data_IF_842673924096
#
_entry.id   IF_842673924096
#
_cell.length_a   1.000
_cell.length_b   1.000
_cell.length_c   1.000
_cell.angle_alpha   90.00
_cell.angle_beta   90.00
_cell.angle_gamma   90.00
#
_symmetry.space_group_name_H-M   'P 1'
#
loop_
_entity.id
_entity.type
_entity.pdbx_description
1 polymer ?
#
# COMPACT_ATOMS: atom_id res chain seq x y z
N UNK A 1 -19.04 23.76 65.11
CA UNK A 1 -20.02 25.13 64.47
C UNK A 1 -19.89 24.43 63.09
N UNK A 2 -21.22 24.24 62.98
CA UNK A 2 -21.63 25.34 61.40
C UNK A 2 -21.14 25.26 60.12
N UNK A 3 -21.76 25.20 59.29
CA UNK A 3 -22.65 25.11 58.37
C UNK A 3 -22.51 24.43 57.41
N UNK A 4 -23.93 23.18 57.10
CA UNK A 4 -24.24 22.74 55.53
C UNK A 4 -24.89 23.96 55.17
N UNK A 5 -24.48 23.45 53.49
CA UNK A 5 -25.55 23.98 52.73
C UNK A 5 -25.33 23.48 51.06
N UNK A 6 -25.92 21.90 51.19
CA UNK A 6 -26.26 21.66 49.90
C UNK A 6 -27.41 22.70 49.50
N UNK A 7 -27.85 22.58 48.15
CA UNK A 7 -29.45 22.87 47.27
C UNK A 7 -28.16 23.82 46.33
N UNK A 8 -29.00 23.70 45.25
CA UNK A 8 -30.30 23.09 43.96
C UNK A 8 -29.64 23.72 42.55
N UNK A 9 -29.83 22.65 41.78
CA UNK A 9 -30.30 23.03 40.16
C UNK A 9 -31.77 23.54 40.50
N UNK A 10 -31.62 24.50 39.13
CA UNK A 10 -32.91 25.08 38.08
C UNK A 10 -32.80 26.03 36.64
N UNK A 11 -32.98 25.12 36.08
CA UNK A 11 -33.33 25.50 34.76
C UNK A 11 -34.15 26.12 34.67
N UNK A 12 -34.92 27.07 34.08
CA UNK A 12 -36.28 27.20 33.96
C UNK A 12 -36.45 28.64 32.74
N UNK A 13 -36.51 28.31 31.33
CA UNK A 13 -37.18 28.75 30.59
C UNK A 13 -37.14 29.77 30.43
N UNK A 14 -36.36 30.29 28.85
CA UNK A 14 -36.74 31.20 27.38
C UNK A 14 -37.96 32.46 28.00
N UNK A 15 -37.30 33.96 27.12
CA UNK A 15 -38.09 34.21 26.41
C UNK A 15 -37.34 35.39 25.62
N UNK A 16 -37.57 35.48 24.12
CA UNK A 16 -37.38 35.85 22.91
C UNK A 16 -38.52 35.72 22.16
N UNK A 17 -39.39 36.57 22.14
CA UNK A 17 -40.32 36.65 21.37
C UNK A 17 -39.59 37.21 19.74
N UNK A 18 -39.49 36.65 18.67
CA UNK A 18 -39.93 37.63 17.50
C UNK A 18 -41.08 37.13 16.69
N UNK A 19 -42.12 37.37 15.88
CA UNK A 19 -42.68 36.95 14.38
C UNK A 19 -42.77 38.06 13.49
N UNK A 20 -41.82 37.18 12.67
CA UNK A 20 -42.27 37.82 11.26
C UNK A 20 -42.32 36.83 10.28
N UNK A 21 -43.70 37.02 9.90
CA UNK A 21 -43.67 36.47 7.99
C UNK A 21 -43.85 35.42 7.45
N UNK A 22 -44.41 34.67 6.89
CA UNK A 22 -44.11 33.50 6.31
C UNK A 22 -43.67 33.96 4.88
N UNK A 23 -42.27 33.29 4.59
CA UNK A 23 -42.19 33.30 2.62
C UNK A 23 -41.91 31.65 2.15
N UNK A 24 -42.51 31.37 1.67
CA UNK A 24 -42.22 30.75 0.54
C UNK A 24 -40.99 29.79 0.33
N UNK A 25 -40.78 28.30 -0.22
CA UNK A 25 -39.31 27.54 0.85
C UNK A 25 -38.29 27.74 -0.72
N UNK A 26 -37.76 28.80 -0.13
CA UNK A 26 -36.32 29.12 -0.90
C UNK A 26 -35.32 27.08 -1.00
N UNK A 27 -35.66 26.36 -2.02
CA UNK A 27 -35.16 25.45 -2.18
C UNK A 27 -33.44 25.86 -1.56
N UNK A 28 -33.46 25.14 -0.23
CA UNK A 28 -32.26 24.89 0.67
C UNK A 28 -30.83 24.35 -0.52
N UNK A 29 -30.40 25.14 -1.57
CA UNK A 29 -29.11 24.93 -1.94
C UNK A 29 -28.66 24.04 -1.24
N UNK A 30 -28.32 22.51 -1.01
CA UNK A 30 -27.52 21.53 -0.15
C UNK A 30 -25.96 22.21 -0.61
N UNK A 31 -25.48 22.78 0.80
CA UNK A 31 -24.43 23.02 0.12
C UNK A 31 -23.64 22.03 -0.06
N UNK A 32 -22.42 21.51 -1.15
CA UNK A 32 -22.10 20.32 -1.68
C UNK A 32 -21.54 19.87 -0.14
N UNK A 33 -22.11 18.63 -0.33
CA UNK A 33 -21.66 17.57 0.91
C UNK A 33 -20.18 18.06 0.81
N UNK A 34 -19.34 18.07 1.80
CA UNK A 34 -17.37 18.71 1.85
C UNK A 34 -17.26 16.77 0.83
N UNK A 35 -17.10 16.54 0.21
CA UNK A 35 -16.24 15.97 -0.65
C UNK A 35 -14.90 15.27 0.26
N UNK A 36 -15.44 14.23 1.07
CA UNK A 36 -14.82 13.48 1.82
C UNK A 36 -13.50 12.90 0.95
N UNK A 37 -12.43 13.50 0.79
CA UNK A 37 -11.16 13.40 0.01
C UNK A 37 -10.70 12.05 0.65
N UNK A 38 -11.24 10.64 0.12
CA UNK A 38 -10.60 9.23 0.51
C UNK A 38 -9.41 9.40 0.72
N UNK A 39 -8.97 9.42 1.87
CA UNK A 39 -7.54 8.79 1.73
C UNK A 39 -6.93 7.89 0.66
N UNK A 40 -6.45 8.35 -0.69
CA UNK A 40 -5.88 7.74 -1.56
C UNK A 40 -4.30 7.90 -1.28
N UNK A 41 -3.97 7.51 -1.32
CA UNK A 41 -2.37 6.84 -0.97
C UNK A 41 -1.84 6.80 -2.72
N UNK A 42 -0.65 7.33 -3.34
CA UNK A 42 -0.27 7.03 -4.55
C UNK A 42 1.23 6.40 -4.51
N UNK A 43 1.34 5.81 -4.93
CA UNK A 43 2.66 4.23 -5.01
C UNK A 43 3.25 4.32 -6.41
N UNK A 44 4.13 4.99 -6.83
CA UNK A 44 4.60 5.59 -8.11
C UNK A 44 5.99 5.01 -8.25
N UNK A 45 6.24 3.73 -9.50
CA UNK A 45 7.19 3.08 -9.94
C UNK A 45 8.61 4.12 -10.21
N UNK A 46 9.58 3.83 -9.25
CA UNK A 46 10.71 4.12 -10.07
C UNK A 46 11.52 3.75 -10.91
N UNK A 47 11.87 4.35 -12.03
CA UNK A 47 12.39 4.56 -13.28
C UNK A 47 13.84 3.96 -12.96
N UNK A 48 13.95 2.70 -13.71
CA UNK A 48 15.28 2.01 -13.52
C UNK A 48 16.37 2.41 -13.92
N UNK A 49 16.54 3.52 -14.81
CA UNK A 49 17.31 4.63 -14.82
C UNK A 49 17.88 5.52 -13.19
N UNK A 50 17.17 5.63 -12.44
CA UNK A 50 17.75 5.95 -10.71
C UNK A 50 18.78 5.03 -10.44
N UNK A 51 19.39 5.91 -9.93
CA UNK A 51 20.95 5.58 -9.05
C UNK A 51 20.51 4.42 -7.90
N UNK A 52 19.25 4.16 -7.27
CA UNK A 52 19.03 3.42 -6.28
C UNK A 52 19.38 1.83 -6.79
N UNK A 53 18.93 1.98 -8.30
CA UNK A 53 18.87 0.61 -9.35
C UNK A 53 20.40 0.37 -9.07
N UNK A 54 21.18 1.27 -9.35
CA UNK A 54 22.99 1.01 -9.52
C UNK A 54 23.41 0.75 -7.83
N UNK A 55 22.72 0.86 -7.16
CA UNK A 55 23.12 0.28 -5.86
C UNK A 55 22.34 -0.91 -5.20
N UNK A 56 21.16 -1.22 -5.77
CA UNK A 56 21.00 -2.55 -5.53
C UNK A 56 21.07 -3.46 -6.17
N UNK A 57 21.74 -3.14 -7.84
CA UNK A 57 22.46 -4.35 -8.37
C UNK A 57 24.08 -4.51 -8.31
N UNK A 58 24.51 -3.56 -7.41
CA UNK A 58 25.98 -3.33 -6.36
C UNK A 58 26.08 -3.89 -4.94
N UNK A 59 24.97 -4.26 -4.49
CA UNK A 59 24.44 -4.75 -3.25
C UNK A 59 24.25 -6.30 -3.57
N UNK A 60 24.02 -6.91 -5.35
CA UNK A 60 23.81 -8.44 -5.40
C UNK A 60 22.43 -8.82 -5.80
N UNK A 61 21.55 -7.72 -6.04
CA UNK A 61 20.14 -7.70 -6.42
C UNK A 61 20.38 -8.27 -8.06
N UNK A 62 19.37 -8.85 -8.29
CA UNK A 62 19.64 -9.89 -9.78
C UNK A 62 18.42 -9.31 -10.42
N UNK A 63 17.13 -8.87 -9.60
CA UNK A 63 15.91 -8.24 -9.60
C UNK A 63 15.79 -7.15 -9.04
N UNK A 64 15.05 -5.97 -8.87
CA UNK A 64 14.50 -5.17 -8.31
C UNK A 64 13.08 -4.38 -8.68
N UNK A 65 12.60 -3.90 -7.91
CA UNK A 65 11.27 -3.40 -8.02
C UNK A 65 11.37 -1.55 -7.40
N UNK A 66 11.32 -0.91 -7.00
CA UNK A 66 11.17 0.78 -6.41
C UNK A 66 10.16 1.20 -6.65
N UNK A 67 9.52 1.58 -5.62
CA UNK A 67 8.81 2.74 -5.66
C UNK A 67 8.62 3.57 -4.50
N UNK A 68 8.06 4.52 -4.98
CA UNK A 68 8.23 6.01 -4.14
C UNK A 68 6.74 5.96 -3.61
N UNK A 69 6.54 6.82 -2.45
CA UNK A 69 4.72 6.66 -2.15
C UNK A 69 5.10 8.18 -1.84
N UNK A 70 4.48 8.96 -2.97
CA UNK A 70 4.47 10.34 -3.37
C UNK A 70 3.03 11.36 -2.23
N UNK A 71 1.78 10.32 -1.85
CA UNK A 71 0.76 10.75 -1.39
C UNK A 71 0.14 9.54 0.08
N UNK A 72 0.84 10.36 1.02
CA UNK A 72 0.14 9.53 2.55
C UNK A 72 -0.32 10.42 3.62
N UNK A 73 -2.09 10.67 3.17
CA UNK A 73 -2.29 11.63 3.93
C UNK A 73 -2.42 11.90 5.26
N UNK A 74 -1.76 10.60 5.97
CA UNK A 74 -2.16 10.19 7.69
C UNK A 74 -1.18 8.45 7.75
N UNK A 75 -0.21 9.36 8.49
CA UNK A 75 0.66 8.59 9.02
C UNK A 75 -0.09 6.88 9.30
N UNK A 76 0.62 6.11 8.85
CA UNK A 76 -0.08 4.28 9.24
C UNK A 76 0.59 3.29 8.74
N UNK A 77 0.37 2.15 8.87
CA UNK A 77 0.85 0.69 8.20
C UNK A 77 0.75 0.94 7.10
N UNK A 78 2.10 0.44 6.26
CA UNK A 78 1.98 -0.15 5.05
C UNK A 78 2.29 -1.82 5.19
N UNK A 79 1.82 -2.95 4.78
CA UNK A 79 1.68 -4.53 4.59
C UNK A 79 2.28 -4.93 3.22
N UNK A 80 2.73 -5.08 3.09
CA UNK A 80 3.47 -6.45 2.15
C UNK A 80 3.82 -7.61 1.77
N UNK A 81 3.51 -8.24 0.76
CA UNK A 81 3.47 -9.72 0.77
C UNK A 81 3.43 -9.91 -0.78
N UNK A 82 3.61 -11.34 -1.44
CA UNK A 82 3.91 -12.10 -2.45
C UNK A 82 2.85 -12.97 -2.51
N UNK A 83 1.94 -12.85 -3.55
CA UNK A 83 0.63 -14.20 -3.69
C UNK A 83 1.48 -14.47 -5.14
N UNK A 84 1.25 -15.82 -4.64
CA UNK A 84 1.59 -17.26 -5.25
C UNK A 84 0.60 -17.62 -6.57
N UNK A 85 0.57 -17.74 -7.57
CA UNK A 85 -0.13 -17.86 -8.88
C UNK A 85 0.25 -19.24 -9.46
N UNK A 86 -0.48 -20.79 -9.46
CA UNK A 86 -0.06 -21.82 -10.55
C UNK A 86 -1.43 -21.90 -11.06
N UNK A 87 -1.06 -22.01 -12.45
CA UNK A 87 -2.08 -22.53 -13.40
C UNK A 87 -2.97 -21.54 -13.40
N UNK A 88 -3.03 -20.15 -13.26
CA UNK A 88 -4.31 -18.98 -13.39
C UNK A 88 -4.78 -19.24 -11.41
N UNK A 89 -4.38 -20.18 -10.90
CA UNK A 89 -5.09 -20.18 -9.24
C UNK A 89 -3.98 -20.04 -8.43
N UNK A 90 -4.54 -18.94 -6.87
CA UNK A 90 -3.74 -18.94 -6.31
C UNK A 90 -3.55 -20.22 -5.13
N UNK A 91 -2.28 -20.12 -5.40
CA UNK A 91 -1.36 -20.85 -4.39
C UNK A 91 -1.49 -20.74 -2.93
N UNK A 92 -0.52 -19.78 -2.50
CA UNK A 92 0.35 -19.27 -1.59
C UNK A 92 0.29 -18.15 -1.11
N UNK A 93 0.57 -17.37 -0.14
CA UNK A 93 1.26 -15.97 0.14
C UNK A 93 2.24 -16.57 1.23
N UNK A 94 3.35 -15.40 0.54
CA UNK A 94 4.46 -15.69 0.79
C UNK A 94 5.53 -14.04 1.71
N UNK A 95 6.33 -14.49 2.17
CA UNK A 95 7.26 -13.06 2.68
C UNK A 95 6.22 -11.48 3.33
N UNK A 96 5.18 -12.06 3.71
CA UNK A 96 5.06 -11.01 4.64
C UNK A 96 5.26 -9.56 5.71
N UNK A 97 4.99 -8.67 5.45
CA UNK A 97 6.14 -7.54 6.27
C UNK A 97 4.75 -6.75 6.33
N UNK A 98 4.73 -5.92 7.88
CA UNK A 98 4.64 -4.93 7.91
C UNK A 98 5.45 -3.71 8.48
N UNK A 99 5.27 -2.53 8.07
CA UNK A 99 5.94 -1.54 8.31
C UNK A 99 4.99 -0.28 8.96
N UNK A 100 6.12 0.59 9.18
CA UNK A 100 5.14 1.69 9.10
C UNK A 100 5.78 3.03 8.40
N UNK A 101 4.70 3.78 8.29
CA UNK A 101 5.28 5.37 7.49
C UNK A 101 4.61 6.48 7.52
N UNK A 102 5.31 7.35 8.34
CA UNK A 102 4.56 8.85 8.56
C UNK A 102 4.25 9.27 7.45
N UNK A 103 3.35 10.52 8.18
CA UNK A 103 2.94 11.53 6.95
C UNK A 103 4.13 12.58 5.83
N UNK A 104 3.97 12.85 4.76
CA UNK A 104 4.73 13.92 4.90
C UNK A 104 6.24 13.79 4.75
N UNK A 105 7.06 13.18 5.13
CA UNK A 105 7.84 11.93 4.87
C UNK A 105 8.32 12.33 3.43
N UNK A 106 9.57 13.25 2.86
CA UNK A 106 9.81 13.19 1.79
C UNK A 106 10.76 11.67 1.82
N UNK A 107 10.98 11.29 0.39
CA UNK A 107 11.58 9.99 0.41
C UNK A 107 11.02 8.76 0.54
N UNK A 108 9.49 8.74 1.20
CA UNK A 108 9.24 7.19 1.55
C UNK A 108 9.31 6.52 0.51
N UNK A 109 9.86 5.31 0.51
CA UNK A 109 10.04 4.11 -0.84
C UNK A 109 10.13 2.52 -0.49
N UNK A 110 9.20 2.10 -1.21
CA UNK A 110 9.15 0.55 -0.70
C UNK A 110 9.76 0.05 -1.94
N UNK A 111 10.95 -1.05 -1.67
CA UNK A 111 11.70 -1.77 -2.33
C UNK A 111 11.68 -3.37 -1.70
N UNK A 112 11.89 -3.72 -3.23
CA UNK A 112 11.45 -5.53 -3.55
C UNK A 112 12.70 -5.85 -4.37
N UNK A 113 13.01 -6.70 -3.73
CA UNK A 113 14.43 -7.44 -4.76
C UNK A 113 14.50 -8.95 -4.36
N UNK A 114 15.38 -9.57 -5.50
CA UNK A 114 15.63 -10.66 -5.29
C UNK A 114 16.82 -10.90 -5.75
N UNK A 115 17.68 -11.58 -4.67
CA UNK A 115 19.06 -12.24 -4.75
C UNK A 115 19.31 -13.62 -5.11
N UNK A 116 19.84 -13.78 -6.12
CA UNK A 116 20.39 -15.22 -5.44
C UNK A 116 21.28 -15.81 -4.88
N UNK A 117 21.21 -16.85 -4.15
CA UNK A 117 22.21 -17.20 -3.26
C UNK A 117 22.67 -18.85 -3.89
N UNK A 118 21.84 -19.50 -3.94
CA UNK A 118 22.50 -20.79 -4.75
C UNK A 118 21.87 -21.00 -6.22
N UNK A 119 21.67 -21.78 -6.60
CA UNK A 119 21.39 -22.42 -7.89
C UNK A 119 19.69 -22.82 -7.91
N UNK A 120 19.19 -23.09 -6.06
CA UNK A 120 17.93 -23.62 -6.17
C UNK A 120 17.64 -22.71 -5.21
N UNK A 121 18.18 -21.34 -4.62
CA UNK A 121 17.53 -20.60 -3.59
C UNK A 121 17.75 -19.45 -4.02
N UNK A 122 16.65 -18.85 -3.86
CA UNK A 122 16.90 -17.12 -4.14
C UNK A 122 16.48 -16.44 -2.67
N UNK A 123 16.94 -15.49 -1.85
CA UNK A 123 16.14 -14.29 -1.13
C UNK A 123 15.65 -13.12 -1.51
N UNK A 124 14.35 -13.04 -1.02
CA UNK A 124 13.46 -12.05 -1.34
C UNK A 124 13.51 -11.37 -0.38
N UNK A 125 13.39 -9.98 -0.85
CA UNK A 125 13.63 -9.06 0.50
C UNK A 125 13.09 -7.83 0.01
N UNK A 126 11.68 -7.91 0.99
CA UNK A 126 10.62 -6.45 1.11
C UNK A 126 11.63 -5.45 1.74
N UNK A 127 11.45 -3.92 1.60
CA UNK A 127 11.82 -3.05 2.45
C UNK A 127 11.14 -1.59 2.59
N UNK A 128 10.67 -1.14 3.52
CA UNK A 128 10.24 -0.09 3.26
C UNK A 128 11.14 0.96 4.12
N UNK A 129 11.48 2.10 3.30
CA UNK A 129 12.18 3.15 3.73
C UNK A 129 11.59 4.42 3.87
N UNK A 130 11.94 5.13 5.06
CA UNK A 130 11.28 6.48 6.05
C UNK A 130 12.22 7.25 5.96
N UNK A 131 12.72 8.44 5.08
CA UNK A 131 13.54 9.35 5.38
C UNK A 131 14.57 8.25 5.01
N UNK A 132 15.84 8.05 6.56
CA UNK A 132 17.04 7.51 6.80
C UNK A 132 16.49 6.31 7.13
N UNK A 133 15.51 5.88 7.93
CA UNK A 133 14.73 5.08 8.87
C UNK A 133 14.73 3.57 7.43
N UNK A 134 15.36 2.44 7.80
CA UNK A 134 15.10 1.74 7.21
C UNK A 134 14.51 -0.37 7.87
N UNK A 135 13.35 -0.61 7.12
CA UNK A 135 12.42 -1.58 8.10
C UNK A 135 12.27 -3.00 6.49
N UNK A 136 13.03 -3.73 6.56
CA UNK A 136 13.08 -4.89 6.04
C UNK A 136 12.64 -6.39 6.42
N UNK A 137 12.01 -7.12 5.60
CA UNK A 137 12.05 -8.50 5.83
C UNK A 137 12.83 -9.24 4.65
N UNK A 138 12.92 -11.14 5.09
CA UNK A 138 13.42 -11.31 3.96
C UNK A 138 13.11 -13.11 3.76
N UNK A 139 12.25 -13.76 3.29
CA UNK A 139 12.12 -15.16 2.79
C UNK A 139 13.48 -16.07 1.76
N UNK A 140 13.82 -16.75 1.90
CA UNK A 140 14.34 -17.95 1.00
C UNK A 140 13.20 -18.67 0.61
N UNK A 141 13.68 -18.58 -1.00
CA UNK A 141 12.46 -19.06 -1.69
C UNK A 141 13.11 -20.24 -2.34
N UNK A 142 12.65 -21.50 -2.35
CA UNK A 142 13.48 -22.58 -3.35
C UNK A 142 12.99 -22.49 -4.90
N UNK A 143 13.87 -22.15 -5.73
CA UNK A 143 13.88 -22.24 -6.78
C UNK A 143 14.10 -23.29 -7.89
N UNK A 144 12.96 -24.37 -8.35
CA UNK A 144 13.48 -25.36 -8.69
C UNK A 144 13.35 -25.26 -10.29
N UNK A 145 14.07 -25.33 -10.97
CA UNK A 145 13.98 -25.46 -12.97
C UNK A 145 13.43 -24.04 -13.02
N UNK A 146 13.92 -23.24 -12.69
CA UNK A 146 13.24 -21.70 -13.59
C UNK A 146 14.65 -20.85 -14.33
N UNK A 147 14.37 -21.45 -15.66
CA UNK A 147 15.13 -20.43 -16.63
C UNK A 147 15.24 -19.61 -17.01
N UNK A 148 13.97 -18.61 -17.16
CA UNK A 148 13.68 -17.62 -17.45
C UNK A 148 12.55 -16.57 -16.06
N UNK A 149 12.91 -15.66 -15.80
CA UNK A 149 12.28 -14.49 -14.74
C UNK A 149 11.69 -13.30 -15.65
N UNK A 150 10.90 -12.65 -15.23
CA UNK A 150 10.41 -11.20 -16.16
C UNK A 150 9.91 -10.26 -14.76
N UNK A 151 10.41 -9.56 -14.50
CA UNK A 151 10.02 -8.56 -13.57
C UNK A 151 8.94 -7.95 -13.50
N UNK A 152 7.78 -7.23 -13.94
CA UNK A 152 6.89 -6.25 -14.50
C UNK A 152 6.17 -4.99 -13.58
N UNK A 153 6.73 -4.33 -13.02
CA UNK A 153 6.11 -3.53 -12.40
C UNK A 153 4.75 -2.19 -12.78
N UNK A 154 3.80 -2.60 -11.69
CA UNK A 154 2.65 -1.34 -12.30
C UNK A 154 3.17 0.42 -12.06
N UNK A 155 2.87 1.23 -13.36
CA UNK A 155 3.05 2.18 -12.83
C UNK A 155 2.25 3.11 -12.55
N UNK A 156 2.45 3.97 -11.74
CA UNK A 156 1.49 4.81 -11.12
C UNK A 156 -0.18 4.20 -10.65
N UNK A 157 0.33 3.48 -9.19
CA UNK A 157 -0.95 3.09 -8.47
C UNK A 157 -1.66 3.73 -7.42
N UNK A 158 -2.97 3.90 -7.55
CA UNK A 158 -4.06 4.38 -6.65
C UNK A 158 -4.03 3.45 -5.28
N UNK A 159 -4.27 3.67 -4.36
CA UNK A 159 -4.10 2.74 -3.41
C UNK A 159 -5.16 3.51 -1.93
N UNK A 160 -6.39 2.75 -1.82
CA UNK A 160 -7.50 2.93 -0.55
C UNK A 160 -7.41 2.57 0.40
N UNK A 161 -7.20 3.24 1.36
CA UNK A 161 -7.47 2.59 2.79
C UNK A 161 -8.24 1.46 2.95
N UNK A 162 -7.33 0.17 3.98
CA UNK A 162 -8.07 -0.91 3.89
C UNK A 162 -7.78 -2.09 2.43
N UNK A 163 -7.69 -1.64 1.16
CA UNK A 163 -8.02 -2.78 0.52
C UNK A 163 -6.31 -2.93 0.01
N UNK A 164 -6.14 -4.07 -0.73
CA UNK A 164 -5.04 -4.84 -1.23
C UNK A 164 -4.95 -4.89 -2.65
N UNK A 165 -3.81 -3.46 -3.01
CA UNK A 165 -3.77 -3.38 -4.36
C UNK A 165 -2.10 -3.91 -5.05
N UNK A 166 -2.52 -4.29 -6.33
CA UNK A 166 -1.09 -4.58 -6.75
C UNK A 166 -0.06 -4.01 -7.04
N UNK A 167 1.28 -3.92 -7.22
CA UNK A 167 1.47 -3.18 -7.53
C UNK A 167 3.11 -3.71 -8.64
N UNK A 168 3.15 -4.84 -9.24
CA UNK A 168 4.21 -5.62 -9.78
C UNK A 168 3.50 -7.33 -9.91
N UNK A 169 3.94 -7.80 -11.14
CA UNK A 169 4.06 -9.40 -11.32
C UNK A 169 5.69 -9.72 -11.30
N UNK A 170 6.07 -11.05 -11.19
CA UNK A 170 6.90 -11.78 -11.81
C UNK A 170 6.90 -12.76 -11.81
N UNK A 171 6.63 -13.31 -13.25
CA UNK A 171 6.23 -14.22 -14.15
C UNK A 171 8.25 -15.27 -14.31
N UNK A 172 7.70 -16.54 -13.92
CA UNK A 172 8.83 -17.39 -14.07
C UNK A 172 8.54 -18.44 -14.93
N UNK A 173 9.52 -19.34 -15.86
CA UNK A 173 9.19 -20.20 -16.70
C UNK A 173 10.30 -21.27 -16.20
N UNK A 174 10.09 -22.58 -16.79
CA UNK A 174 10.76 -23.56 -16.21
C UNK A 174 11.25 -23.94 -17.79
N UNK A 175 10.84 -22.86 -19.05
CA UNK A 175 11.19 -23.13 -20.44
C UNK A 175 11.50 -22.10 -20.84
N UNK A 176 12.63 -22.35 -21.87
CA UNK A 176 13.13 -20.63 -22.73
C UNK A 176 11.95 -20.04 -23.30
N UNK A 177 10.85 -20.21 -22.83
CA UNK A 177 9.24 -20.07 -23.45
C UNK A 177 9.04 -18.57 -23.58
N UNK A 178 9.12 -17.20 -24.31
CA UNK A 178 9.16 -16.16 -24.64
C UNK A 178 8.17 -15.64 -23.23
N UNK A 179 8.21 -15.18 -22.67
CA UNK A 179 7.77 -14.30 -20.93
C UNK A 179 6.87 -13.44 -21.65
N UNK A 180 5.28 -12.94 -21.56
CA UNK A 180 4.63 -12.24 -22.04
C UNK A 180 4.25 -11.86 -20.48
N UNK A 181 4.82 -10.56 -19.98
CA UNK A 181 4.26 -10.11 -18.73
C UNK A 181 3.51 -8.67 -19.18
N UNK A 182 2.63 -8.07 -18.58
CA UNK A 182 1.85 -7.40 -19.10
C UNK A 182 1.66 -6.63 -17.87
N UNK A 183 0.60 -5.18 -17.98
CA UNK A 183 0.04 -4.43 -16.62
C UNK A 183 -1.17 -4.79 -16.46
N UNK A 184 -1.63 -5.70 -17.10
CA UNK A 184 -3.32 -6.66 -16.76
C UNK A 184 -2.63 -7.64 -15.83
N UNK A 185 -2.96 -7.29 -15.03
CA UNK A 185 -2.64 -8.54 -14.04
C UNK A 185 -3.46 -9.76 -14.11
N UNK A 186 -4.57 -10.05 -14.27
CA UNK A 186 -5.13 -10.68 -14.92
C UNK A 186 -5.20 -11.81 -15.96
N UNK A 187 -4.68 -11.10 -16.51
CA UNK A 187 -4.41 -11.41 -18.37
C UNK A 187 -2.54 -12.22 -17.91
N UNK A 188 -1.98 -11.48 -17.28
CA UNK A 188 -0.51 -12.18 -16.47
C UNK A 188 -0.96 -13.61 -15.94
N UNK A 189 -1.59 -12.97 -14.92
CA UNK A 189 -1.94 -14.91 -14.53
C UNK A 189 -3.20 -15.87 -15.27
N UNK A 190 -3.36 -15.72 -15.87
CA UNK A 190 -4.17 -16.31 -17.29
C UNK A 190 -3.13 -17.19 -18.00
N UNK A 191 -2.37 -16.14 -18.27
CA UNK A 191 -1.36 -16.55 -19.80
C UNK A 191 -0.10 -17.47 -19.39
N UNK A 192 0.01 -17.32 -18.19
CA UNK A 192 1.53 -17.61 -17.48
C UNK A 192 1.40 -18.74 -16.36
N UNK A 193 2.15 -20.02 -16.34
CA UNK A 193 2.08 -21.10 -15.72
C UNK A 193 2.29 -20.69 -14.06
N UNK A 194 3.27 -19.70 -13.76
CA UNK A 194 3.50 -19.38 -12.59
C UNK A 194 4.05 -17.78 -12.64
N UNK A 195 3.01 -17.36 -11.86
CA UNK A 195 3.06 -15.41 -11.60
C UNK A 195 3.05 -15.94 -9.92
N UNK A 196 4.20 -14.49 -9.46
CA UNK A 196 4.13 -13.71 -8.33
C UNK A 196 3.55 -12.42 -8.27
N UNK A 197 2.59 -11.86 -7.61
CA UNK A 197 1.65 -10.76 -7.91
C UNK A 197 2.96 -9.96 -6.76
N UNK A 198 2.83 -8.73 -6.53
CA UNK A 198 3.26 -7.96 -5.16
C UNK A 198 1.94 -7.01 -4.84
N UNK A 199 1.91 -7.88 -3.71
CA UNK A 199 0.84 -7.32 -3.21
C UNK A 199 1.03 -5.89 -2.40
N UNK A 200 0.26 -4.73 -2.06
CA UNK A 200 0.09 -3.83 -0.75
C UNK A 200 -1.00 -3.36 -0.78
N UNK A 201 -1.14 -2.97 0.68
CA UNK A 201 -2.55 -2.47 1.90
C UNK A 201 -1.76 -1.26 2.74
N UNK A 202 -2.55 -0.62 2.65
CA UNK A 202 -2.10 0.36 3.54
C UNK A 202 -3.21 0.24 4.29
N UNK A 203 -2.93 0.42 5.92
CA UNK A 203 -4.06 0.82 7.20
C UNK A 203 -3.63 1.84 7.84
N UNK A 204 -4.72 2.64 7.77
CA UNK A 204 -4.81 3.76 9.16
C UNK A 204 -4.44 3.17 10.53
N UNK A 205 -3.35 4.29 10.56
CA UNK A 205 -2.80 3.92 12.35
C UNK A 205 -4.42 4.70 13.26
N UNK A 206 -5.14 3.18 13.51
CA UNK A 206 -6.24 3.70 15.09
C UNK A 206 -5.48 4.19 15.99
N UNK A 207 -4.84 5.44 15.94
CA UNK A 207 -4.36 5.93 17.32
C UNK A 207 -5.61 6.08 18.22
N UNK A 208 -5.15 5.09 18.98
CA UNK A 208 -6.35 4.77 20.38
C UNK A 208 -7.81 4.83 20.28
N UNK A 209 -7.75 3.43 20.45
CA UNK A 209 -9.16 3.30 21.72
C UNK A 209 -8.39 1.91 22.79
#
# INVERSE_FOLDING_TARGET
MKQLLLTSLIIVLLTACQRSSPSEPAAVASAPAASSDSDVIRVEFLPTTDNEYTVMKAAGASHAMIFTINHFMRSGGIELWMEHYVDGQLHDSVNRFTSYVADNVANNKIYFSIQRISDEEQRWTFAVRQGDNLASAQANVLISNQTAMVSTPLNDVEMTGGDATALGTIVVSEEDTPLSASTDIEATIRQNKEVYVLKCKASEDNAGV
#
